data_IF_538215338143
#
_entry.id   IF_538215338143
#
_cell.length_a   1.000
_cell.length_b   1.000
_cell.length_c   1.000
_cell.angle_alpha   90.00
_cell.angle_beta   90.00
_cell.angle_gamma   90.00
#
_symmetry.space_group_name_H-M   'P 1'
#
loop_
_entity.id
_entity.type
_entity.pdbx_description
1 polymer ?
#
# COMPACT_ATOMS: atom_id res chain seq x y z
N UNK A 1 -16.96 -0.01 -87.41
CA UNK A 1 -16.83 0.68 -86.07
C UNK A 1 -18.74 0.57 -85.55
N UNK A 2 -19.63 0.53 -85.89
CA UNK A 2 -20.57 0.59 -85.49
C UNK A 2 -20.97 -1.03 -84.78
N UNK A 3 -20.49 -2.25 -85.25
CA UNK A 3 -20.62 -3.08 -84.54
C UNK A 3 -20.25 -3.05 -83.14
N UNK A 4 -18.91 -2.96 -83.31
CA UNK A 4 -18.11 -2.92 -82.12
C UNK A 4 -18.67 -1.98 -81.10
N UNK A 5 -19.39 -0.89 -80.90
CA UNK A 5 -19.58 0.09 -80.01
C UNK A 5 -21.03 -0.82 -79.30
N UNK A 6 -21.66 -1.24 -79.93
CA UNK A 6 -22.73 -2.14 -79.84
C UNK A 6 -22.46 -3.01 -78.49
N UNK A 7 -21.83 -4.03 -78.90
CA UNK A 7 -21.07 -5.00 -78.58
C UNK A 7 -20.70 -4.82 -76.65
N UNK A 8 -19.50 -3.42 -76.80
CA UNK A 8 -18.98 -2.84 -75.68
C UNK A 8 -20.03 -2.29 -74.65
N UNK A 9 -21.18 -1.24 -75.48
CA UNK A 9 -22.28 -1.12 -74.97
C UNK A 9 -22.86 -2.19 -73.97
N UNK A 10 -23.32 -3.15 -74.25
CA UNK A 10 -23.76 -4.24 -74.31
C UNK A 10 -23.28 -5.03 -73.19
N UNK A 11 -21.81 -4.92 -72.91
CA UNK A 11 -21.11 -5.30 -71.97
C UNK A 11 -21.11 -5.02 -70.70
N UNK A 12 -21.03 -3.51 -71.10
CA UNK A 12 -20.67 -2.44 -69.69
C UNK A 12 -22.15 -2.41 -69.06
N UNK A 13 -23.12 -2.78 -69.64
CA UNK A 13 -24.53 -2.90 -69.03
C UNK A 13 -24.74 -4.18 -68.50
N UNK A 14 -24.35 -5.12 -69.08
CA UNK A 14 -24.53 -6.80 -68.15
C UNK A 14 -23.61 -6.70 -67.42
N UNK A 15 -22.04 -5.92 -66.88
CA UNK A 15 -21.15 -5.71 -65.88
C UNK A 15 -21.96 -4.72 -64.58
N UNK A 16 -22.71 -3.79 -65.05
CA UNK A 16 -23.91 -3.07 -64.36
C UNK A 16 -24.84 -3.89 -63.92
N UNK A 17 -25.19 -4.54 -64.39
CA UNK A 17 -26.57 -5.25 -63.96
C UNK A 17 -26.07 -6.68 -63.22
N UNK A 18 -24.75 -6.79 -62.98
CA UNK A 18 -24.36 -7.75 -62.60
C UNK A 18 -24.08 -7.51 -61.38
N UNK A 19 -23.55 -6.02 -61.34
CA UNK A 19 -22.77 -5.54 -59.62
C UNK A 19 -24.19 -5.17 -59.44
N UNK A 20 -25.64 -4.45 -59.52
CA UNK A 20 -26.40 -4.01 -59.08
C UNK A 20 -27.10 -5.08 -58.35
N UNK A 21 -27.33 -6.20 -59.20
CA UNK A 21 -27.84 -7.66 -58.60
C UNK A 21 -26.97 -7.81 -57.02
N UNK A 22 -25.84 -7.82 -57.49
CA UNK A 22 -24.71 -8.95 -56.16
C UNK A 22 -25.12 -7.68 -54.81
N UNK A 23 -25.51 -6.54 -55.39
CA UNK A 23 -25.58 -5.35 -54.01
C UNK A 23 -27.16 -5.71 -53.50
N UNK A 24 -28.25 -6.55 -53.99
CA UNK A 24 -29.34 -6.32 -53.89
C UNK A 24 -29.63 -7.72 -52.91
N UNK A 25 -29.31 -8.84 -53.42
CA UNK A 25 -29.17 -9.88 -52.55
C UNK A 25 -28.36 -10.44 -51.57
N UNK A 26 -27.84 -8.97 -50.97
CA UNK A 26 -27.17 -9.41 -49.81
C UNK A 26 -27.74 -9.65 -48.11
N UNK A 27 -27.84 -10.59 -47.31
CA UNK A 27 -28.24 -10.55 -46.38
C UNK A 27 -27.12 -9.70 -45.73
N UNK A 28 -27.68 -9.06 -44.57
CA UNK A 28 -26.98 -8.02 -43.66
C UNK A 28 -26.90 -8.70 -42.29
N UNK A 29 -26.14 -8.74 -41.27
CA UNK A 29 -25.69 -9.28 -40.23
C UNK A 29 -24.95 -7.86 -39.57
N UNK A 30 -25.20 -7.48 -38.10
CA UNK A 30 -25.08 -6.40 -37.12
C UNK A 30 -25.25 -7.15 -35.74
N UNK A 31 -24.11 -7.42 -34.99
CA UNK A 31 -24.09 -7.62 -33.46
C UNK A 31 -24.45 -6.37 -32.80
N UNK A 32 -25.96 -6.05 -32.42
CA UNK A 32 -26.23 -5.27 -31.44
C UNK A 32 -25.57 -5.34 -29.57
N UNK A 33 -25.91 -6.53 -28.99
CA UNK A 33 -25.37 -6.76 -28.08
C UNK A 33 -24.71 -8.12 -28.16
N UNK A 34 -23.36 -8.56 -27.35
CA UNK A 34 -23.14 -7.61 -26.30
C UNK A 34 -22.74 -6.16 -26.58
N UNK A 35 -23.28 -5.47 -25.66
CA UNK A 35 -22.94 -3.57 -25.63
C UNK A 35 -21.41 -3.54 -25.36
N UNK A 36 -21.10 -4.37 -24.00
CA UNK A 36 -19.64 -4.21 -23.45
C UNK A 36 -18.85 -5.04 -24.39
N UNK A 37 -17.33 -4.36 -24.32
CA UNK A 37 -16.71 -5.46 -24.26
C UNK A 37 -15.74 -6.84 -23.57
N UNK A 38 -16.42 -6.56 -22.41
CA UNK A 38 -16.04 -7.21 -21.38
C UNK A 38 -17.11 -8.40 -20.85
N UNK A 39 -16.51 -9.59 -20.48
CA UNK A 39 -17.47 -10.40 -20.30
C UNK A 39 -17.31 -10.57 -18.53
N UNK A 40 -19.10 -10.07 -18.19
CA UNK A 40 -18.85 -9.68 -16.33
C UNK A 40 -19.62 -10.89 -15.96
N UNK A 41 -20.23 -11.78 -16.80
CA UNK A 41 -20.94 -12.22 -16.00
C UNK A 41 -21.11 -13.98 -16.89
N UNK A 42 -21.61 -15.18 -16.32
CA UNK A 42 -21.49 -16.21 -16.71
C UNK A 42 -22.36 -16.33 -17.70
N UNK A 43 -23.92 -15.44 -17.83
CA UNK A 43 -24.16 -15.54 -19.17
C UNK A 43 -23.77 -13.98 -20.12
N UNK A 44 -23.50 -14.54 -21.79
CA UNK A 44 -23.38 -13.70 -22.77
C UNK A 44 -24.68 -13.06 -23.41
N UNK A 45 -25.73 -12.44 -23.54
CA UNK A 45 -27.23 -11.84 -23.94
C UNK A 45 -25.79 -11.67 -25.84
N UNK A 46 -26.53 -11.93 -26.53
CA UNK A 46 -26.34 -11.99 -28.10
C UNK A 46 -27.98 -11.79 -28.50
N UNK A 47 -27.79 -10.12 -29.12
CA UNK A 47 -28.98 -9.85 -30.00
C UNK A 47 -28.54 -9.10 -31.10
N UNK A 48 -28.57 -9.14 -31.88
CA UNK A 48 -28.53 -9.47 -33.60
C UNK A 48 -29.82 -8.78 -34.31
N UNK A 49 -29.42 -7.88 -35.41
CA UNK A 49 -30.37 -7.33 -36.30
C UNK A 49 -29.35 -8.02 -37.49
N UNK A 50 -30.73 -8.89 -38.47
CA UNK A 50 -30.37 -9.48 -39.77
C UNK A 50 -31.83 -9.03 -40.62
N UNK A 51 -31.36 -8.85 -41.63
CA UNK A 51 -31.97 -8.29 -42.87
C UNK A 51 -31.86 -9.43 -43.92
N UNK A 52 -32.49 -8.98 -44.88
CA UNK A 52 -32.62 -10.20 -46.37
C UNK A 52 -33.92 -9.46 -47.21
N UNK A 53 -33.90 -9.43 -48.40
CA UNK A 53 -34.55 -8.92 -49.19
C UNK A 53 -35.74 -10.15 -49.66
N UNK A 54 -35.15 -11.44 -49.34
CA UNK A 54 -35.89 -13.39 -49.16
C UNK A 54 -36.45 -13.65 -48.00
N UNK A 55 -36.50 -12.74 -46.66
CA UNK A 55 -36.35 -13.20 -45.34
C UNK A 55 -35.55 -13.60 -44.73
N UNK A 56 -35.18 -13.66 -43.59
CA UNK A 56 -34.17 -14.42 -42.88
C UNK A 56 -34.64 -15.82 -42.37
N UNK A 57 -34.25 -16.80 -42.81
CA UNK A 57 -34.75 -18.12 -41.87
C UNK A 57 -34.20 -18.59 -40.54
N UNK A 58 -32.62 -18.49 -40.63
CA UNK A 58 -32.01 -18.86 -39.33
C UNK A 58 -31.02 -17.82 -39.53
N UNK A 59 -30.73 -18.04 -37.55
CA UNK A 59 -29.78 -17.24 -37.58
C UNK A 59 -28.54 -18.01 -36.58
N UNK A 60 -27.88 -17.86 -35.68
CA UNK A 60 -26.72 -19.09 -34.81
C UNK A 60 -25.97 -17.75 -34.84
N UNK A 61 -25.50 -18.19 -33.66
CA UNK A 61 -24.26 -17.46 -32.94
C UNK A 61 -23.51 -18.93 -32.14
N UNK A 62 -22.03 -18.09 -32.48
CA UNK A 62 -21.14 -18.97 -32.08
C UNK A 62 -19.88 -18.64 -31.04
N UNK A 63 -19.86 -19.22 -30.29
CA UNK A 63 -18.63 -18.63 -29.05
C UNK A 63 -18.38 -19.53 -28.22
N UNK A 64 -16.57 -19.25 -28.44
CA UNK A 64 -15.59 -20.61 -28.05
C UNK A 64 -16.51 -22.30 -28.70
N UNK A 65 -16.63 -22.43 -29.62
CA UNK A 65 -17.39 -23.99 -30.15
C UNK A 65 -18.59 -23.94 -29.32
N UNK A 66 -18.90 -23.31 -28.58
CA UNK A 66 -20.28 -23.22 -28.58
C UNK A 66 -21.34 -22.40 -29.12
N UNK A 67 -22.53 -23.31 -30.11
CA UNK A 67 -23.67 -22.75 -30.95
C UNK A 67 -24.81 -22.78 -30.41
N UNK A 68 -25.07 -21.26 -30.61
CA UNK A 68 -26.84 -21.16 -30.25
C UNK A 68 -27.54 -20.39 -31.51
N UNK A 69 -28.99 -21.34 -31.77
CA UNK A 69 -29.85 -20.51 -32.73
C UNK A 69 -30.26 -19.19 -31.70
N UNK A 70 -30.32 -18.27 -32.55
CA UNK A 70 -31.17 -17.15 -31.90
C UNK A 70 -32.48 -17.06 -31.97
N UNK A 71 -33.39 -16.80 -31.63
CA UNK A 71 -34.73 -16.41 -31.52
C UNK A 71 -35.13 -14.85 -32.22
N UNK A 72 -35.82 -15.05 -33.20
CA UNK A 72 -36.65 -13.63 -34.20
C UNK A 72 -37.60 -13.88 -32.52
N UNK A 73 -37.42 -12.26 -32.50
CA UNK A 73 -38.53 -11.11 -31.58
C UNK A 73 -39.18 -10.00 -32.15
N UNK A 74 -40.31 -9.81 -31.79
CA UNK A 74 -41.24 -8.62 -32.49
C UNK A 74 -41.13 -7.25 -32.87
N UNK A 75 -39.62 -7.14 -32.46
CA UNK A 75 -39.35 -5.99 -33.05
C UNK A 75 -38.22 -5.86 -34.33
N UNK A 76 -38.16 -6.97 -34.92
CA UNK A 76 -37.14 -7.79 -35.76
C UNK A 76 -35.53 -7.55 -35.41
N UNK A 77 -35.08 -8.21 -34.36
CA UNK A 77 -34.25 -8.45 -33.93
C UNK A 77 -34.20 -10.08 -33.79
N UNK A 78 -33.13 -10.61 -33.58
CA UNK A 78 -32.68 -12.33 -33.28
C UNK A 78 -32.05 -12.13 -31.69
N UNK A 79 -32.52 -13.12 -30.69
CA UNK A 79 -32.24 -12.85 -29.56
C UNK A 79 -31.97 -14.17 -28.92
N UNK A 80 -30.91 -14.52 -28.24
CA UNK A 80 -30.36 -15.51 -27.44
C UNK A 80 -29.08 -15.61 -26.32
N UNK A 81 -28.57 -16.28 -25.52
CA UNK A 81 -27.60 -15.98 -24.40
C UNK A 81 -27.02 -17.54 -24.50
N UNK A 82 -25.29 -17.00 -24.60
CA UNK A 82 -24.68 -18.53 -23.76
C UNK A 82 -24.87 -18.38 -22.46
N UNK A 83 -25.16 -19.44 -22.04
CA UNK A 83 -24.85 -20.04 -20.76
C UNK A 83 -23.51 -20.15 -20.60
N UNK A 84 -22.38 -19.75 -19.93
CA UNK A 84 -21.24 -20.11 -19.88
C UNK A 84 -21.37 -21.26 -19.00
N UNK A 85 -21.86 -21.20 -17.60
CA UNK A 85 -22.20 -22.27 -16.84
C UNK A 85 -20.95 -22.36 -16.00
N UNK A 86 -20.56 -23.50 -16.08
CA UNK A 86 -18.59 -24.25 -15.38
C UNK A 86 -18.23 -23.58 -16.19
N UNK A 87 -17.80 -23.34 -17.59
CA UNK A 87 -17.31 -23.28 -18.40
C UNK A 87 -16.75 -21.27 -17.68
N UNK A 88 -17.65 -20.80 -17.30
CA UNK A 88 -17.37 -19.11 -16.98
C UNK A 88 -16.15 -18.89 -16.27
N UNK A 89 -15.82 -20.24 -15.20
CA UNK A 89 -15.16 -20.23 -14.05
C UNK A 89 -13.62 -20.79 -15.22
N UNK A 90 -13.51 -21.35 -15.94
CA UNK A 90 -12.53 -22.15 -16.52
C UNK A 90 -12.05 -21.36 -18.44
N UNK A 91 -12.91 -20.30 -18.48
CA UNK A 91 -12.95 -19.65 -19.50
C UNK A 91 -11.34 -18.78 -19.27
N UNK A 92 -10.38 -19.27 -20.44
CA UNK A 92 -8.77 -18.46 -20.35
C UNK A 92 -9.15 -17.07 -20.47
N UNK A 93 -8.66 -15.79 -19.45
CA UNK A 93 -8.38 -14.37 -19.42
C UNK A 93 -7.77 -14.52 -21.06
N UNK A 94 -8.42 -13.13 -21.54
CA UNK A 94 -7.85 -12.76 -22.99
C UNK A 94 -9.20 -12.51 -23.71
N UNK A 95 -8.71 -12.11 -25.54
CA UNK A 95 -9.96 -12.04 -26.48
C UNK A 95 -10.88 -13.20 -27.14
N UNK A 96 -12.07 -13.11 -26.66
CA UNK A 96 -12.94 -14.13 -27.32
C UNK A 96 -13.79 -13.83 -28.56
N UNK A 97 -13.87 -14.53 -29.87
CA UNK A 97 -15.04 -13.85 -30.86
C UNK A 97 -16.10 -14.62 -30.33
N UNK A 98 -17.88 -13.63 -30.74
CA UNK A 98 -18.32 -13.97 -31.20
C UNK A 98 -18.99 -13.93 -32.47
N UNK A 99 -19.00 -14.92 -33.04
CA UNK A 99 -19.43 -14.93 -34.38
C UNK A 99 -20.68 -15.24 -34.69
N UNK A 100 -21.66 -14.38 -35.46
CA UNK A 100 -23.24 -14.64 -35.73
C UNK A 100 -23.45 -14.84 -37.38
N UNK A 101 -23.86 -15.68 -37.66
CA UNK A 101 -24.29 -16.13 -39.10
C UNK A 101 -25.85 -16.27 -39.63
N UNK A 102 -25.95 -15.39 -39.86
CA UNK A 102 -27.53 -15.39 -40.46
C UNK A 102 -27.94 -15.85 -42.07
N UNK A 103 -28.60 -16.42 -42.33
CA UNK A 103 -29.10 -17.41 -43.86
C UNK A 103 -30.66 -16.90 -44.02
N UNK A 104 -30.54 -16.63 -45.26
CA UNK A 104 -31.84 -16.48 -45.98
C UNK A 104 -32.22 -17.49 -46.59
N UNK A 105 -33.90 -17.43 -46.77
CA UNK A 105 -34.54 -18.81 -47.42
C UNK A 105 -33.67 -19.35 -48.31
N UNK A 106 -33.48 -18.54 -49.84
CA UNK A 106 -32.38 -18.99 -50.60
C UNK A 106 -30.74 -19.12 -50.56
N UNK A 107 -30.55 -19.53 -49.56
CA UNK A 107 -29.29 -19.72 -48.63
C UNK A 107 -28.04 -19.00 -49.20
N UNK A 108 -28.31 -18.05 -49.26
CA UNK A 108 -27.78 -16.67 -48.92
C UNK A 108 -27.27 -16.27 -47.58
N UNK A 109 -26.22 -16.42 -47.44
CA UNK A 109 -25.60 -15.61 -45.95
C UNK A 109 -24.81 -14.56 -45.54
N UNK A 110 -24.55 -14.11 -44.33
CA UNK A 110 -23.41 -13.17 -43.90
C UNK A 110 -23.02 -13.24 -42.64
N UNK A 111 -22.11 -13.16 -42.37
CA UNK A 111 -21.57 -13.03 -41.02
C UNK A 111 -21.31 -11.62 -40.25
N UNK A 112 -20.82 -11.67 -38.78
CA UNK A 112 -20.36 -10.51 -37.91
C UNK A 112 -19.51 -11.27 -37.12
N UNK A 113 -18.63 -10.44 -36.86
CA UNK A 113 -17.71 -10.53 -35.72
C UNK A 113 -17.90 -9.80 -34.82
N UNK A 114 -17.63 -10.17 -33.32
CA UNK A 114 -16.90 -9.80 -32.31
C UNK A 114 -16.47 -9.86 -31.00
N UNK A 115 -15.35 -9.31 -30.64
CA UNK A 115 -14.54 -9.63 -29.93
C UNK A 115 -14.42 -9.31 -28.69
N UNK A 116 -14.84 -9.75 -27.48
CA UNK A 116 -15.20 -9.69 -26.12
C UNK A 116 -13.63 -9.75 -25.30
N UNK A 117 -13.66 -9.49 -24.16
CA UNK A 117 -12.75 -9.72 -23.49
C UNK A 117 -12.93 -10.40 -21.62
N UNK A 118 -12.96 -11.63 -21.59
CA UNK A 118 -12.34 -12.03 -20.17
C UNK A 118 -11.32 -11.59 -19.76
N UNK A 119 -11.74 -10.90 -18.60
CA UNK A 119 -10.36 -9.54 -17.84
C UNK A 119 -10.38 -10.08 -16.63
N UNK A 120 -8.75 -9.74 -16.58
CA UNK A 120 -8.45 -9.84 -14.61
C UNK A 120 -7.64 -8.43 -14.79
N UNK A 121 -7.64 -7.47 -14.22
CA UNK A 121 -6.99 -6.05 -13.32
C UNK A 121 -5.47 -6.39 -13.07
N UNK A 122 -4.87 -6.33 -13.44
CA UNK A 122 -3.29 -6.31 -13.70
C UNK A 122 -3.27 -6.20 -11.94
N UNK A 123 -1.68 -7.02 -11.11
CA UNK A 123 -1.32 -6.96 -9.86
C UNK A 123 -0.32 -5.71 -9.52
N UNK A 124 -0.66 -5.14 -8.52
CA UNK A 124 -0.53 -3.85 -8.40
C UNK A 124 0.18 -4.25 -6.97
N UNK A 125 1.86 -3.94 -7.18
CA UNK A 125 2.82 -3.90 -5.48
C UNK A 125 3.60 -2.94 -5.02
N UNK A 126 3.94 -2.43 -4.23
CA UNK A 126 4.93 -1.61 -3.63
C UNK A 126 5.72 -1.82 -2.44
N UNK A 127 6.49 -0.97 -2.26
CA UNK A 127 7.46 -1.47 -0.87
C UNK A 127 7.50 -0.59 0.28
N UNK A 128 6.48 0.33 0.77
CA UNK A 128 6.03 1.05 1.61
C UNK A 128 4.65 1.23 2.23
N UNK A 129 4.25 1.49 3.55
CA UNK A 129 3.11 1.08 4.07
C UNK A 129 2.66 2.48 4.43
N UNK A 130 1.48 2.46 5.12
CA UNK A 130 0.67 3.70 5.70
C UNK A 130 1.60 4.13 6.69
N UNK A 131 2.28 5.51 7.22
CA UNK A 131 2.58 5.52 8.19
C UNK A 131 4.36 5.61 8.16
N UNK A 132 4.94 4.90 6.80
CA UNK A 132 6.18 4.38 6.52
C UNK A 132 6.95 6.02 6.63
N UNK A 133 8.65 5.63 6.97
CA UNK A 133 9.78 6.59 6.74
C UNK A 133 10.40 5.86 5.77
N UNK A 134 10.69 6.34 4.22
CA UNK A 134 11.41 6.46 3.46
C UNK A 134 12.91 7.34 3.65
N UNK A 135 14.03 6.03 4.09
CA UNK A 135 15.29 6.26 4.56
C UNK A 135 16.61 6.82 3.53
N UNK A 136 17.11 7.13 4.09
CA UNK A 136 18.62 6.83 2.98
C UNK A 136 18.98 5.13 3.05
N UNK A 137 18.85 5.27 1.90
CA UNK A 137 19.34 3.66 1.40
C UNK A 137 18.01 2.46 1.45
N UNK A 138 16.95 3.84 1.40
CA UNK A 138 15.29 2.82 1.08
C UNK A 138 14.58 3.41 0.13
N UNK A 139 14.83 2.82 -0.97
CA UNK A 139 14.37 3.57 -2.24
C UNK A 139 12.97 3.34 -2.52
N UNK A 140 11.86 4.30 -2.98
CA UNK A 140 10.48 3.45 -3.08
C UNK A 140 10.40 2.58 -4.62
N UNK A 141 9.80 1.77 -4.48
CA UNK A 141 9.61 0.51 -5.42
C UNK A 141 8.02 0.26 -5.45
N UNK A 142 7.66 0.38 -6.94
CA UNK A 142 6.25 -0.12 -7.22
C UNK A 142 6.74 -1.18 -8.59
N UNK A 143 5.70 -1.89 -8.82
CA UNK A 143 5.38 -2.93 -10.00
C UNK A 143 4.34 -3.06 -10.28
N UNK A 144 3.65 -3.49 -11.83
CA UNK A 144 2.66 -3.99 -12.11
C UNK A 144 3.39 -4.98 -13.06
N UNK A 145 2.52 -6.00 -12.69
CA UNK A 145 2.46 -7.11 -13.46
C UNK A 145 1.00 -7.64 -13.99
N UNK A 146 1.35 -7.29 -15.18
CA UNK A 146 0.09 -8.09 -16.05
C UNK A 146 -0.70 -9.11 -15.93
N UNK A 147 -1.21 -9.31 -16.36
CA UNK A 147 -2.05 -10.39 -16.28
C UNK A 147 -2.23 -11.33 -17.89
N UNK A 148 -1.71 -12.52 -18.72
CA UNK A 148 -1.62 -12.56 -20.10
C UNK A 148 -3.09 -12.85 -20.49
N UNK A 149 -3.30 -12.23 -21.54
CA UNK A 149 -2.30 -12.18 -22.51
C UNK A 149 -2.09 -10.47 -22.64
N UNK A 150 -2.84 -9.77 -21.91
CA UNK A 150 -2.47 -7.88 -21.98
C UNK A 150 -0.89 -7.94 -21.01
N UNK A 151 -0.47 -6.86 -21.29
CA UNK A 151 0.66 -6.10 -20.89
C UNK A 151 0.17 -4.85 -20.33
N UNK A 152 0.89 -4.50 -18.83
CA UNK A 152 1.19 -3.41 -17.91
C UNK A 152 1.44 -1.83 -19.42
N UNK A 153 0.67 -1.24 -19.82
CA UNK A 153 0.63 -0.03 -20.70
C UNK A 153 1.43 1.29 -19.85
N UNK A 154 0.99 1.55 -18.66
CA UNK A 154 1.16 2.75 -17.48
C UNK A 154 1.41 1.58 -16.27
N UNK A 155 2.05 2.71 -15.59
CA UNK A 155 1.84 2.49 -13.91
C UNK A 155 2.88 4.11 -13.45
N UNK A 156 2.20 4.39 -12.54
CA UNK A 156 2.69 5.76 -12.14
C UNK A 156 2.37 5.61 -10.72
N UNK A 157 3.21 6.45 -10.34
CA UNK A 157 3.51 7.39 -8.68
C UNK A 157 3.27 8.07 -8.64
N UNK A 158 2.02 9.02 -7.94
CA UNK A 158 2.27 10.39 -7.26
C UNK A 158 2.41 10.84 -6.24
N UNK A 159 3.42 11.69 -5.83
CA UNK A 159 3.44 12.15 -4.25
C UNK A 159 3.26 13.41 -4.17
N UNK A 160 1.74 13.39 -3.42
CA UNK A 160 1.22 14.90 -2.33
C UNK A 160 1.77 14.95 -1.54
N UNK A 161 2.52 16.06 -1.43
CA UNK A 161 2.46 17.25 -0.33
C UNK A 161 2.16 18.39 -0.28
N UNK A 162 2.21 18.88 1.01
CA UNK A 162 1.75 20.60 1.30
C UNK A 162 2.49 21.65 0.63
N UNK A 163 4.34 21.26 0.51
CA UNK A 163 4.82 21.67 0.01
C UNK A 163 5.63 21.45 -1.90
N UNK A 164 4.65 20.29 -2.39
CA UNK A 164 4.70 20.31 -3.58
C UNK A 164 4.36 18.55 -4.09
N UNK A 165 4.34 18.58 -5.08
CA UNK A 165 4.25 17.39 -6.16
C UNK A 165 5.25 16.43 -6.67
N UNK A 166 5.97 15.21 -6.95
CA UNK A 166 6.97 14.57 -7.61
C UNK A 166 6.07 13.05 -8.27
N UNK A 167 6.05 13.11 -9.41
CA UNK A 167 5.64 11.90 -9.91
C UNK A 167 6.47 10.92 -10.82
N UNK A 168 6.69 9.59 -10.31
CA UNK A 168 7.29 8.86 -10.98
C UNK A 168 7.16 7.74 -11.84
N UNK A 169 7.46 7.67 -13.05
CA UNK A 169 6.71 6.91 -14.25
C UNK A 169 7.26 5.14 -14.33
N UNK A 170 6.46 4.18 -14.35
CA UNK A 170 7.37 3.34 -14.44
C UNK A 170 7.86 2.72 -15.82
N UNK A 171 9.16 2.75 -16.03
CA UNK A 171 9.68 2.08 -17.36
C UNK A 171 9.74 0.58 -17.11
N UNK A 172 9.59 -0.15 -18.67
CA UNK A 172 9.91 -1.05 -18.53
C UNK A 172 11.68 -2.01 -18.21
N UNK A 173 11.33 -2.94 -17.60
CA UNK A 173 12.52 -3.64 -16.64
C UNK A 173 13.71 -3.50 -17.83
N UNK A 174 14.95 -3.65 -17.35
CA UNK A 174 15.86 -4.00 -18.35
C UNK A 174 15.80 -5.35 -18.77
N UNK A 175 16.34 -5.15 -19.55
CA UNK A 175 16.58 -7.12 -20.33
C UNK A 175 16.75 -7.90 -19.25
N UNK A 176 17.54 -7.61 -18.37
CA UNK A 176 18.08 -9.01 -17.74
C UNK A 176 17.01 -9.36 -16.88
N UNK A 177 16.27 -8.49 -16.33
CA UNK A 177 15.18 -8.72 -15.01
C UNK A 177 13.76 -9.48 -15.06
N UNK A 178 13.22 -9.30 -16.52
CA UNK A 178 11.82 -9.50 -16.71
C UNK A 178 11.94 -11.02 -17.27
N UNK A 179 11.59 -12.21 -16.54
CA UNK A 179 11.01 -13.02 -17.57
C UNK A 179 9.53 -13.77 -18.27
N UNK A 180 8.75 -12.37 -17.71
CA UNK A 180 7.49 -12.33 -18.10
C UNK A 180 7.11 -10.90 -18.81
N UNK A 181 6.96 -10.88 -19.96
CA UNK A 181 6.60 -9.70 -21.15
C UNK A 181 5.78 -9.03 -20.34
N UNK A 182 5.32 -7.37 -20.83
CA UNK A 182 4.78 -6.62 -20.22
C UNK A 182 4.58 -6.08 -18.66
N UNK A 183 5.58 -6.64 -17.93
CA UNK A 183 6.18 -5.62 -16.65
C UNK A 183 6.25 -4.41 -16.82
N UNK A 184 5.84 -4.03 -15.63
CA UNK A 184 6.08 -2.01 -15.44
C UNK A 184 6.83 -1.78 -14.62
N UNK A 185 7.89 -1.23 -13.85
CA UNK A 185 8.59 -0.74 -12.52
C UNK A 185 8.72 0.96 -12.69
N UNK A 186 8.53 1.11 -11.25
CA UNK A 186 8.80 2.31 -10.62
C UNK A 186 10.34 2.02 -9.48
N UNK A 187 11.76 2.32 -9.62
CA UNK A 187 12.19 2.66 -8.83
C UNK A 187 12.78 3.40 -9.03
N UNK A 188 12.78 4.36 -7.32
CA UNK A 188 13.21 5.74 -7.46
C UNK A 188 14.62 5.89 -7.81
N UNK A 189 15.10 6.78 -8.76
CA UNK A 189 16.31 7.31 -9.16
C UNK A 189 17.09 7.90 -7.80
N UNK A 190 18.38 7.22 -7.57
CA UNK A 190 19.47 8.42 -6.91
C UNK A 190 20.77 8.46 -7.83
N UNK A 191 20.40 10.29 -7.79
CA UNK A 191 21.65 10.64 -8.97
C UNK A 191 22.90 10.41 -8.51
N UNK A 192 23.93 10.40 -9.39
CA UNK A 192 25.69 10.56 -9.02
C UNK A 192 25.82 11.33 -8.18
N UNK A 193 25.19 12.43 -7.89
CA UNK A 193 25.42 13.46 -7.06
C UNK A 193 24.94 13.05 -5.98
N UNK A 194 23.95 12.14 -5.49
CA UNK A 194 23.30 11.70 -4.29
C UNK A 194 22.06 12.15 -4.41
N UNK A 195 21.29 13.09 -5.02
CA UNK A 195 20.35 13.42 -4.84
C UNK A 195 18.89 12.42 -4.86
N UNK A 196 17.60 12.63 -4.60
CA UNK A 196 17.00 11.34 -4.97
C UNK A 196 15.07 12.41 -5.67
N UNK A 197 15.00 11.47 -6.27
CA UNK A 197 13.84 12.46 -7.14
C UNK A 197 12.58 12.58 -6.32
N UNK A 198 12.83 11.72 -5.03
CA UNK A 198 11.36 12.56 -4.52
C UNK A 198 12.20 13.45 -3.19
N UNK A 199 11.69 14.42 -2.91
CA UNK A 199 12.54 15.37 -2.01
C UNK A 199 12.47 14.97 -0.54
N UNK A 200 13.38 15.32 0.40
CA UNK A 200 13.40 15.13 1.73
C UNK A 200 12.34 15.95 2.49
N UNK A 201 12.27 15.64 3.80
CA UNK A 201 12.29 16.80 5.21
C UNK A 201 10.61 17.00 4.80
N UNK A 202 9.76 15.59 3.48
CA UNK A 202 8.14 16.10 3.69
C UNK A 202 7.45 14.69 3.97
N UNK A 203 6.40 15.02 4.19
CA UNK A 203 5.23 14.19 4.46
C UNK A 203 4.33 14.14 3.10
N UNK A 204 4.11 12.66 2.33
CA UNK A 204 3.27 12.28 1.15
C UNK A 204 2.38 11.66 1.38
N UNK A 205 1.54 11.79 0.81
CA UNK A 205 0.36 10.77 0.24
C UNK A 205 0.88 10.72 -1.35
N UNK A 206 0.50 9.15 -1.49
CA UNK A 206 1.37 8.40 -2.59
C UNK A 206 -0.22 7.87 -3.19
N UNK A 207 -0.28 8.25 -4.60
CA UNK A 207 -1.31 7.40 -5.47
C UNK A 207 -0.34 6.93 -6.20
N UNK A 208 -0.87 5.64 -6.48
CA UNK A 208 -0.13 4.78 -7.30
C UNK A 208 -1.58 4.00 -8.64
N UNK A 209 -1.21 4.66 -9.69
CA UNK A 209 -1.92 4.58 -10.99
C UNK A 209 -1.23 3.30 -12.21
N UNK A 210 -1.84 2.42 -12.32
CA UNK A 210 -1.85 1.28 -13.32
C UNK A 210 -2.75 1.26 -14.05
N UNK A 211 -2.16 0.57 -15.46
CA UNK A 211 -3.21 0.13 -16.39
C UNK A 211 -2.65 -0.90 -17.40
N UNK A 212 -3.08 -1.67 -18.18
CA UNK A 212 -2.91 -2.76 -19.11
C UNK A 212 -3.33 -2.05 -20.62
N UNK A 213 -4.27 -0.84 -20.69
CA UNK A 213 -4.64 -0.49 -21.76
C UNK A 213 -6.02 -0.85 -22.09
N UNK A 214 -6.51 -1.99 -21.46
CA UNK A 214 -8.07 -3.06 -21.77
C UNK A 214 -8.87 -2.71 -21.06
N UNK A 215 -8.67 -2.62 -19.54
CA UNK A 215 -9.64 -2.36 -18.90
C UNK A 215 -9.67 -0.87 -17.80
N UNK A 216 -10.68 -0.95 -16.76
CA UNK A 216 -10.50 0.30 -15.82
C UNK A 216 -8.83 0.56 -15.36
N UNK A 217 -8.07 1.77 -14.86
CA UNK A 217 -7.00 2.00 -14.35
C UNK A 217 -7.08 1.75 -13.00
N UNK A 218 -6.67 1.01 -12.63
CA UNK A 218 -6.11 0.73 -10.65
C UNK A 218 -5.89 1.70 -10.27
N UNK A 219 -6.22 2.26 -9.40
CA UNK A 219 -5.45 2.96 -8.12
C UNK A 219 -5.64 2.64 -6.95
N UNK A 220 -4.88 3.05 -6.28
CA UNK A 220 -4.15 3.15 -4.80
C UNK A 220 -3.94 4.31 -4.45
N UNK A 221 -3.96 4.26 -3.04
CA UNK A 221 -3.27 5.52 -2.39
C UNK A 221 -2.61 4.84 -0.93
N UNK A 222 -1.74 5.37 -0.64
CA UNK A 222 -0.59 4.93 0.42
C UNK A 222 -0.42 6.51 0.87
N UNK A 223 -0.39 6.50 2.31
CA UNK A 223 -0.13 7.21 3.36
C UNK A 223 -0.26 7.37 4.43
N UNK A 224 0.08 8.57 5.36
CA UNK A 224 1.21 9.17 4.94
C UNK A 224 2.40 8.27 4.89
N UNK A 225 3.25 8.76 3.96
CA UNK A 225 4.68 8.85 4.24
C UNK A 225 5.93 9.70 4.39
N UNK A 226 6.60 9.26 5.18
CA UNK A 226 7.36 10.73 5.58
C UNK A 226 8.50 9.90 4.73
N UNK A 227 9.32 11.21 3.95
CA UNK A 227 10.64 10.70 3.35
C UNK A 227 11.81 11.79 4.01
N UNK A 228 12.55 11.24 4.90
CA UNK A 228 14.26 11.53 5.28
C UNK A 228 15.80 10.41 4.94
N UNK A 229 16.06 11.46 4.34
CA UNK A 229 17.33 11.22 2.95
C UNK A 229 18.39 11.53 3.98
N UNK A 230 18.59 12.20 4.92
CA UNK A 230 19.42 12.83 6.06
C UNK A 230 20.55 11.09 6.08
N UNK A 231 21.95 11.45 6.18
CA UNK A 231 22.41 10.41 6.19
C UNK A 231 23.05 10.62 7.70
N UNK A 232 22.39 11.62 8.57
CA UNK A 232 22.68 11.15 10.45
C UNK A 232 21.75 10.48 10.89
N UNK A 233 21.04 9.83 10.14
CA UNK A 233 19.86 8.85 10.82
C UNK A 233 20.17 7.75 10.20
N UNK A 234 20.28 6.73 11.04
CA UNK A 234 20.85 5.41 10.76
C UNK A 234 19.43 4.31 11.05
N UNK A 235 19.11 4.15 9.98
CA UNK A 235 17.59 2.99 10.46
C UNK A 235 18.11 1.50 11.24
N UNK A 236 17.49 2.09 12.50
CA UNK A 236 18.18 0.52 13.60
C UNK A 236 17.09 -0.68 13.62
N UNK A 237 15.68 -0.37 12.59
CA UNK A 237 15.28 -1.57 13.08
C UNK A 237 13.72 -1.00 12.15
N UNK A 238 13.56 -2.11 11.53
CA UNK A 238 11.88 -2.12 11.01
C UNK A 238 10.95 -3.21 10.92
N UNK A 239 9.71 -2.84 11.20
CA UNK A 239 8.51 -3.46 11.44
C UNK A 239 7.41 -3.93 10.23
N UNK A 240 6.59 -4.83 10.42
CA UNK A 240 5.40 -4.52 9.16
C UNK A 240 4.61 -3.76 9.56
N UNK A 241 4.71 -2.96 10.09
CA UNK A 241 3.99 -1.68 10.50
C UNK A 241 4.30 -0.64 11.64
N UNK A 242 3.06 -0.21 12.61
CA UNK A 242 3.57 0.99 13.37
C UNK A 242 4.32 -0.14 14.59
N UNK A 243 5.32 0.84 14.87
CA UNK A 243 6.11 0.06 16.43
C UNK A 243 5.46 1.08 17.24
N UNK A 244 4.77 0.39 17.98
CA UNK A 244 4.11 0.94 19.13
C UNK A 244 4.87 0.81 20.11
N UNK A 245 5.88 -0.07 21.10
CA UNK A 245 6.97 -0.08 21.71
C UNK A 245 8.09 -0.91 21.56
N UNK A 246 9.39 -1.34 22.62
CA UNK A 246 10.12 -1.66 21.62
C UNK A 246 11.23 -1.37 22.97
N UNK A 247 11.78 -2.90 22.81
CA UNK A 247 12.98 -3.32 24.05
C UNK A 247 14.37 -3.25 23.52
N UNK A 248 15.15 -3.96 23.78
CA UNK A 248 16.37 -4.58 23.35
C UNK A 248 16.38 -5.80 22.58
N UNK A 249 15.24 -6.63 22.56
CA UNK A 249 14.77 -7.74 21.96
C UNK A 249 13.73 -7.57 20.91
N UNK A 250 12.72 -6.66 21.38
CA UNK A 250 11.26 -7.45 20.83
C UNK A 250 10.99 -6.33 20.38
N UNK A 251 9.70 -5.69 19.46
CA UNK A 251 9.01 -4.96 19.29
C UNK A 251 7.61 -5.28 19.12
N UNK A 252 6.91 -4.46 19.70
CA UNK A 252 5.29 -4.28 19.92
C UNK A 252 4.80 -3.23 18.21
N UNK A 253 4.38 -4.30 17.51
CA UNK A 253 3.36 -3.74 16.30
C UNK A 253 2.50 -3.90 16.31
N UNK A 254 2.12 -2.98 15.32
CA UNK A 254 0.70 -3.27 14.74
C UNK A 254 0.40 -2.95 12.95
N UNK A 255 0.20 -3.73 12.80
CA UNK A 255 0.32 -4.08 10.88
C UNK A 255 -1.09 -3.01 10.24
N UNK A 256 -0.81 -2.48 9.07
CA UNK A 256 -1.83 -2.36 7.82
C UNK A 256 -3.08 -2.78 8.42
N UNK A 257 -3.64 -4.11 8.26
CA UNK A 257 -4.76 -5.28 9.01
C UNK A 257 -5.24 -5.14 10.17
N UNK A 258 -4.58 -4.02 10.86
CA UNK A 258 -5.00 -4.11 12.42
C UNK A 258 -4.37 -5.47 13.41
N UNK A 259 -3.33 -6.01 12.78
CA UNK A 259 -2.97 -6.84 13.51
C UNK A 259 -1.70 -6.83 14.51
N UNK A 260 -2.06 -7.10 15.72
CA UNK A 260 -0.98 -6.75 16.54
C UNK A 260 -0.24 -7.89 17.11
N UNK A 261 1.43 -7.86 16.99
CA UNK A 261 2.32 -8.96 16.88
C UNK A 261 3.24 -8.31 17.81
N UNK A 262 4.44 -9.37 18.33
CA UNK A 262 5.97 -8.65 18.96
C UNK A 262 6.44 -9.53 17.70
N UNK A 263 8.05 -8.60 17.46
CA UNK A 263 8.01 -9.46 16.95
C UNK A 263 10.09 -9.15 17.63
N UNK A 264 9.88 -10.36 17.14
CA UNK A 264 11.65 -10.62 17.89
C UNK A 264 13.05 -10.19 17.06
N UNK A 265 13.73 -8.95 17.30
CA UNK A 265 14.90 -8.10 16.77
C UNK A 265 16.07 -9.20 16.27
N UNK A 266 16.11 -10.18 16.26
CA UNK A 266 17.69 -11.11 16.29
C UNK A 266 16.91 -11.53 15.44
N UNK A 267 15.60 -12.21 14.99
CA UNK A 267 15.32 -13.20 14.25
C UNK A 267 14.10 -12.37 12.76
N UNK A 268 13.92 -11.16 13.43
CA UNK A 268 12.36 -11.16 12.68
C UNK A 268 11.51 -11.63 12.58
N UNK A 269 11.26 -12.93 13.48
CA UNK A 269 10.22 -13.30 13.40
C UNK A 269 8.99 -12.40 14.18
N UNK A 270 7.84 -12.84 13.70
CA UNK A 270 6.77 -12.28 14.42
C UNK A 270 5.40 -13.63 14.81
N UNK A 271 5.25 -13.08 16.26
CA UNK A 271 4.39 -13.80 16.77
C UNK A 271 3.25 -13.00 17.10
N UNK A 272 2.28 -12.97 16.20
CA UNK A 272 0.96 -12.69 15.92
C UNK A 272 0.01 -12.68 17.36
N UNK A 273 -0.64 -11.87 17.81
CA UNK A 273 -1.80 -12.03 19.15
C UNK A 273 -2.75 -11.76 19.05
N UNK A 274 -3.08 -11.22 17.77
CA UNK A 274 -4.57 -11.34 17.68
C UNK A 274 -4.89 -10.17 16.70
N UNK A 275 -6.11 -9.90 16.02
CA UNK A 275 -6.38 -8.63 15.07
C UNK A 275 -6.97 -7.62 15.82
N UNK A 276 -6.56 -6.36 16.10
CA UNK A 276 -7.77 -5.28 16.49
C UNK A 276 -8.68 -5.29 15.68
N UNK A 277 -10.23 -5.05 15.84
CA UNK A 277 -11.39 -4.82 15.20
C UNK A 277 -10.98 -3.22 15.12
N UNK A 278 -11.12 -3.10 13.88
CA UNK A 278 -11.59 -1.50 13.32
C UNK A 278 -13.08 -1.35 13.24
N UNK A 279 -12.95 -0.87 14.05
CA UNK A 279 -14.86 -0.21 14.55
C UNK A 279 -14.24 1.51 13.77
N UNK A 280 -15.66 2.09 13.99
CA UNK A 280 -15.14 3.73 13.55
C UNK A 280 -14.30 4.80 13.57
N UNK A 281 -12.65 4.13 14.82
CA UNK A 281 -12.29 5.11 14.98
C UNK A 281 -10.57 4.39 14.23
N UNK A 282 -9.85 5.71 14.02
CA UNK A 282 -8.40 4.95 13.20
C UNK A 282 -7.59 4.25 14.02
N UNK A 283 -7.18 3.02 13.71
CA UNK A 283 -5.39 2.33 14.67
C UNK A 283 -4.65 3.01 14.69
N UNK A 284 -4.90 4.46 15.02
CA UNK A 284 -4.06 5.39 15.27
C UNK A 284 -3.99 5.68 16.91
N UNK A 285 -5.03 5.49 16.93
CA UNK A 285 -5.45 5.57 18.57
C UNK A 285 -5.00 4.23 19.79
N UNK A 286 -4.64 3.34 18.65
CA UNK A 286 -4.01 2.10 19.50
C UNK A 286 -2.96 2.23 20.00
N UNK A 287 -2.73 2.21 21.60
CA UNK A 287 -1.47 2.11 22.49
C UNK A 287 -0.71 0.97 22.73
N UNK A 288 0.12 0.95 23.42
CA UNK A 288 0.49 -0.78 23.68
C UNK A 288 1.99 -0.40 24.20
N UNK A 289 2.38 -1.37 25.01
CA UNK A 289 3.49 -1.25 25.68
C UNK A 289 4.49 -2.81 25.74
N UNK A 290 5.46 -3.35 25.62
CA UNK A 290 6.05 -4.09 25.90
C UNK A 290 5.87 -4.49 27.75
N UNK A 291 5.69 -6.30 28.03
CA UNK A 291 6.30 -6.50 29.35
C UNK A 291 7.26 -7.18 29.60
N UNK A 292 7.58 -7.53 30.50
CA UNK A 292 8.79 -8.66 30.64
C UNK A 292 8.27 -10.43 30.38
N UNK A 293 6.73 -9.95 30.66
CA UNK A 293 6.04 -11.67 30.19
C UNK A 293 5.11 -11.13 28.67
N UNK A 294 5.27 -9.87 27.95
CA UNK A 294 4.98 -10.04 27.05
C UNK A 294 4.24 -8.56 26.21
N UNK A 295 3.08 -8.30 26.46
CA UNK A 295 2.90 -7.58 26.28
C UNK A 295 1.31 -6.78 26.47
N UNK A 296 0.94 -5.73 26.87
CA UNK A 296 -0.31 -4.94 27.32
C UNK A 296 -0.36 -3.70 26.03
N UNK A 297 -2.22 -4.32 25.48
CA UNK A 297 -2.67 -3.08 24.56
C UNK A 297 -3.80 -2.82 24.43
N UNK A 298 -4.33 -1.50 24.03
CA UNK A 298 -5.69 -0.99 24.27
C UNK A 298 -5.98 -0.64 22.53
N UNK A 299 -7.16 -1.78 22.39
CA UNK A 299 -7.92 -1.55 20.97
C UNK A 299 -8.74 -0.53 20.88
N UNK A 300 -9.49 -0.24 20.00
CA UNK A 300 -9.66 1.34 19.48
C UNK A 300 -11.80 1.77 20.05
N UNK A 301 -12.09 0.39 20.56
CA UNK A 301 -13.07 0.66 21.38
C UNK A 301 -12.62 0.52 23.28
N UNK A 302 -11.43 0.63 23.40
CA UNK A 302 -11.42 1.14 24.97
C UNK A 302 -11.27 -0.64 25.75
N UNK A 303 -10.82 -1.49 25.00
CA UNK A 303 -10.82 -2.36 25.36
C UNK A 303 -9.32 -2.51 26.11
N UNK A 304 -8.65 -3.09 27.28
CA UNK A 304 -7.11 -3.07 27.67
C UNK A 304 -7.15 -5.20 27.60
N UNK A 305 -5.90 -5.44 26.69
CA UNK A 305 -5.82 -6.40 26.82
C UNK A 305 -4.72 -6.92 27.09
N UNK A 306 -4.46 -7.73 28.38
CA UNK A 306 -2.74 -8.05 28.41
C UNK A 306 -1.78 -9.46 27.53
N UNK A 307 -1.44 -9.62 27.10
CA UNK A 307 -0.97 -10.94 26.35
C UNK A 307 0.33 -11.74 27.19
N UNK A 308 0.47 -12.66 27.57
CA UNK A 308 1.88 -13.19 28.11
C UNK A 308 1.67 -14.96 27.57
N UNK A 309 2.97 -15.77 26.79
CA UNK A 309 2.97 -17.04 27.09
C UNK A 309 2.20 -17.54 25.81
N UNK A 310 1.53 -16.69 24.62
CA UNK A 310 0.20 -17.16 23.85
C UNK A 310 -1.27 -17.35 24.30
N UNK A 311 -1.43 -16.90 25.73
CA UNK A 311 -2.75 -16.26 26.04
C UNK A 311 -2.86 -14.89 25.85
N UNK A 312 -4.27 -14.49 25.85
CA UNK A 312 -4.48 -13.33 25.64
C UNK A 312 -5.66 -13.06 27.05
N UNK A 313 -5.58 -12.10 27.62
CA UNK A 313 -6.35 -11.75 28.83
C UNK A 313 -6.74 -10.66 28.68
N UNK A 314 -8.34 -10.50 28.98
CA UNK A 314 -8.52 -8.96 29.30
C UNK A 314 -8.51 -8.52 31.08
N UNK A 315 -7.76 -7.22 30.89
CA UNK A 315 -7.66 -6.52 31.82
C UNK A 315 -9.03 -5.47 32.27
N UNK A 316 -9.29 -4.59 30.95
CA UNK A 316 -10.16 -4.10 31.33
C UNK A 316 -11.00 -3.53 30.25
N UNK A 317 -12.49 -3.01 30.65
CA UNK A 317 -13.68 -2.89 29.14
C UNK A 317 -14.06 -1.12 29.39
N UNK A 318 -13.82 -0.41 28.34
CA UNK A 318 -14.14 0.67 28.28
C UNK A 318 -13.67 1.54 29.38
N UNK A 319 -11.99 1.72 28.98
CA UNK A 319 -11.07 2.11 29.83
C UNK A 319 -9.62 2.68 28.91
N UNK A 320 -9.33 3.64 29.21
CA UNK A 320 -8.41 4.35 28.67
C UNK A 320 -6.75 4.01 29.22
N UNK A 321 -5.48 3.75 28.37
CA UNK A 321 -4.11 3.01 29.25
C UNK A 321 -3.49 4.32 29.34
N UNK A 322 -3.08 4.47 30.19
CA UNK A 322 -2.73 5.81 31.10
C UNK A 322 -0.94 5.09 30.69
N UNK A 323 -0.85 4.40 31.73
CA UNK A 323 1.47 3.36 32.33
C UNK A 323 0.60 2.24 31.97
N UNK A 324 2.33 1.31 31.38
CA UNK A 324 2.38 0.19 31.63
C UNK A 324 4.09 0.00 32.50
N UNK A 325 4.59 -0.50 32.87
CA UNK A 325 6.00 -0.75 33.35
C UNK A 325 5.94 -1.84 34.16
N UNK A 326 6.96 -2.45 34.15
CA UNK A 326 6.95 -4.07 34.94
C UNK A 326 5.66 -4.89 34.67
N UNK A 327 5.39 -5.30 35.90
CA UNK A 327 3.95 -5.97 36.34
C UNK A 327 2.41 -4.67 36.19
N UNK A 328 2.85 -3.73 36.47
CA UNK A 328 2.02 -2.95 36.33
C UNK A 328 1.32 -2.39 35.32
N UNK A 329 -0.09 -2.10 35.26
CA UNK A 329 -0.80 -1.64 34.28
C UNK A 329 -1.75 -0.16 34.88
N UNK A 330 -1.70 1.06 34.40
CA UNK A 330 -2.49 2.34 34.76
C UNK A 330 -3.43 2.41 34.08
N UNK A 331 -4.74 2.33 34.55
CA UNK A 331 -6.12 2.93 33.02
C UNK A 331 -6.89 4.00 33.72
N UNK A 332 -7.69 4.42 32.92
CA UNK A 332 -8.75 5.24 33.53
C UNK A 332 -10.06 4.71 33.23
N UNK A 333 -11.25 4.31 33.18
CA UNK A 333 -12.25 3.97 32.90
C UNK A 333 -12.87 5.06 31.79
N UNK A 334 -13.57 4.66 30.86
CA UNK A 334 -13.64 5.80 30.14
C UNK A 334 -14.97 7.17 30.82
N UNK A 335 -15.47 7.04 31.46
CA UNK A 335 -15.81 7.80 32.43
C UNK A 335 -14.78 9.24 32.83
N UNK A 336 -13.53 8.85 33.08
CA UNK A 336 -12.57 9.24 33.49
C UNK A 336 -13.01 10.22 34.89
N UNK A 337 -13.64 9.21 35.72
CA UNK A 337 -14.09 9.26 37.15
C UNK A 337 -13.11 7.98 38.02
N UNK A 338 -12.33 7.50 37.54
CA UNK A 338 -12.18 6.78 38.54
C UNK A 338 -10.54 6.21 37.62
N UNK A 339 -9.36 5.98 38.11
CA UNK A 339 -7.90 5.45 37.75
C UNK A 339 -7.57 4.33 38.62
N UNK A 340 -7.06 3.10 38.18
CA UNK A 340 -7.14 1.80 38.84
C UNK A 340 -5.31 1.15 38.32
N UNK A 341 -4.90 0.84 39.04
CA UNK A 341 -3.38 -0.20 39.31
C UNK A 341 -3.80 -1.66 39.29
N UNK A 342 -3.22 -1.83 38.16
CA UNK A 342 -3.32 -3.60 37.38
C UNK A 342 -2.62 -4.38 37.56
N UNK A 343 -2.47 -5.33 38.34
CA UNK A 343 -1.41 -6.43 38.84
C UNK A 343 -1.62 -7.41 37.90
N UNK A 344 -0.38 -7.58 36.76
CA UNK A 344 -0.78 -8.39 35.57
C UNK A 344 -0.16 -10.38 36.01
N UNK A 345 0.37 -10.02 37.07
CA UNK A 345 0.81 -11.58 37.44
C UNK A 345 -0.57 -12.31 38.41
N UNK A 346 -1.26 -11.38 39.33
CA UNK A 346 -1.83 -12.05 40.52
C UNK A 346 -3.15 -10.90 39.74
N UNK A 347 -3.58 -10.39 38.78
CA UNK A 347 -4.93 -10.15 38.26
C UNK A 347 -5.39 -8.91 39.04
N UNK A 348 -5.03 -8.45 40.16
CA UNK A 348 -5.49 -7.31 41.01
C UNK A 348 -5.50 -6.12 40.74
N UNK A 349 -6.58 -5.41 40.84
CA UNK A 349 -7.06 -4.03 40.37
C UNK A 349 -6.94 -3.38 42.28
N UNK A 350 -6.10 -2.05 42.07
CA UNK A 350 -6.16 -1.58 43.26
C UNK A 350 -6.65 0.10 42.65
N UNK A 351 -7.94 0.57 43.57
CA UNK A 351 -8.29 2.17 42.87
C UNK A 351 -6.77 3.18 43.33
N UNK A 352 -6.52 4.23 42.68
CA UNK A 352 -5.60 4.80 42.87
C UNK A 352 -6.77 5.98 43.10
N UNK A 353 -7.71 6.53 42.68
CA UNK A 353 -8.66 7.82 42.64
C UNK A 353 -9.70 7.59 42.21
N UNK A 354 -10.68 8.28 42.57
CA UNK A 354 -11.86 8.46 42.33
C UNK A 354 -12.72 9.99 42.47
N UNK A 355 -12.93 10.59 41.72
CA UNK A 355 -14.10 11.20 41.62
C UNK A 355 -15.06 11.58 40.68
N UNK A 356 -16.36 11.31 41.36
CA UNK A 356 -17.77 10.71 40.52
C UNK A 356 -18.04 11.81 39.69
N UNK A 357 -17.94 11.81 38.45
CA UNK A 357 -18.13 13.30 37.87
C UNK A 357 -17.21 14.17 37.27
N UNK A 358 -15.97 14.17 38.00
CA UNK A 358 -14.88 14.36 37.27
C UNK A 358 -14.61 14.42 35.57
N UNK A 359 -14.44 15.07 34.74
CA UNK A 359 -13.81 15.14 33.51
C UNK A 359 -12.47 15.60 33.16
N UNK A 360 -12.11 15.45 34.08
CA UNK A 360 -10.51 16.08 34.86
C UNK A 360 -9.31 15.02 33.66
N UNK A 361 -9.20 15.03 32.95
CA UNK A 361 -8.36 14.46 32.13
C UNK A 361 -7.16 13.44 32.96
N UNK A 362 -7.10 12.49 33.61
CA UNK A 362 -5.65 11.72 34.52
C UNK A 362 -4.85 11.57 33.64
N UNK A 363 -3.35 11.69 34.45
CA UNK A 363 -2.55 11.01 33.40
C UNK A 363 -1.43 10.59 34.82
N UNK A 364 -1.22 9.40 34.64
CA UNK A 364 -0.25 8.47 35.44
C UNK A 364 1.21 8.09 34.49
N UNK A 365 2.45 7.60 35.36
CA UNK A 365 3.28 7.22 35.14
C UNK A 365 4.24 6.24 36.15
N UNK A 366 4.98 5.29 35.48
CA UNK A 366 5.33 4.10 36.69
C UNK A 366 6.60 4.11 36.25
N UNK A 367 7.61 4.33 37.59
CA UNK A 367 8.96 4.36 37.61
C UNK A 367 9.32 2.95 36.93
N UNK A 368 10.72 2.58 36.59
CA UNK A 368 11.26 1.14 36.67
C UNK A 368 11.35 0.51 37.96
N UNK A 369 11.11 1.11 39.12
CA UNK A 369 11.38 0.70 40.44
C UNK A 369 9.50 0.15 40.82
N UNK A 370 8.68 0.30 39.65
CA UNK A 370 7.51 0.12 39.97
C UNK A 370 6.31 1.17 40.43
N UNK A 371 6.87 2.21 41.24
CA UNK A 371 6.27 3.27 41.75
C UNK A 371 5.31 4.26 40.83
N UNK A 372 3.97 4.27 41.14
CA UNK A 372 2.71 5.09 40.00
C UNK A 372 2.67 6.61 41.02
N UNK A 373 2.95 7.12 40.13
CA UNK A 373 2.54 9.20 39.96
C UNK A 373 1.50 9.29 39.23
N UNK A 374 0.66 9.78 39.50
CA UNK A 374 -0.29 10.54 38.86
C UNK A 374 -1.05 12.07 38.97
N UNK A 375 -2.04 12.48 38.08
CA UNK A 375 -2.48 13.82 38.23
C UNK A 375 -3.33 13.59 37.55
N UNK A 376 -4.32 14.68 38.32
CA UNK A 376 -5.84 15.15 37.35
C UNK A 376 -5.61 16.96 37.49
N UNK A 377 -6.52 17.20 36.53
CA UNK A 377 -6.47 18.82 35.84
C UNK A 377 -7.06 19.68 37.22
N UNK A 378 -7.98 18.25 37.87
CA UNK A 378 -8.45 19.41 39.19
C UNK A 378 -7.94 19.27 40.92
N UNK A 379 -6.40 18.67 40.74
CA UNK A 379 -5.65 18.77 41.75
C UNK A 379 -4.42 19.54 41.16
N UNK A 380 -4.11 20.43 41.94
CA UNK A 380 -2.68 21.15 41.70
C UNK A 380 -1.17 19.99 42.03
N UNK A 381 -1.76 18.77 42.54
CA UNK A 381 -0.46 18.48 43.12
C UNK A 381 -0.30 16.50 41.91
N UNK A 382 0.91 16.57 41.59
CA UNK A 382 1.25 14.17 41.06
C UNK A 382 0.93 14.13 42.68
N UNK A 383 0.32 12.90 42.81
CA UNK A 383 0.23 12.44 43.63
C UNK A 383 0.90 11.01 43.28
N UNK A 384 2.19 10.47 43.93
CA UNK A 384 2.95 9.50 43.99
C UNK A 384 2.06 8.42 45.18
N UNK A 385 3.53 7.46 45.31
CA UNK A 385 3.41 6.43 46.36
C UNK A 385 2.80 7.12 47.81
N UNK A 386 1.65 6.17 48.40
CA UNK A 386 1.34 6.30 49.76
C UNK A 386 0.38 7.49 49.64
N UNK A 387 -0.21 8.60 48.69
CA UNK A 387 -0.80 9.87 48.87
C UNK A 387 0.35 10.98 48.81
N UNK A 388 1.73 10.70 48.59
CA UNK A 388 2.81 12.01 48.80
C UNK A 388 2.34 13.19 47.64
N UNK A 389 2.40 14.39 47.66
CA UNK A 389 1.75 14.94 46.99
C UNK A 389 3.22 15.97 46.49
N UNK A 390 3.39 15.74 45.24
CA UNK A 390 4.67 16.48 44.77
C UNK A 390 4.25 17.66 44.21
N UNK A 391 4.70 18.63 44.68
CA UNK A 391 4.78 20.41 44.03
C UNK A 391 3.41 20.67 44.23
N UNK A 392 3.26 21.81 43.54
CA UNK A 392 2.19 22.68 43.24
C UNK A 392 2.41 22.60 41.87
N UNK A 393 2.29 22.19 40.35
CA UNK A 393 1.97 21.99 38.83
C UNK A 393 0.45 22.73 38.91
N UNK A 394 0.38 23.48 37.90
CA UNK A 394 -0.26 24.36 36.75
C UNK A 394 -0.50 23.63 35.44
N UNK A 395 -1.14 22.49 35.64
CA UNK A 395 -1.24 21.77 34.55
C UNK A 395 -0.33 20.03 34.46
N UNK A 396 -0.47 19.65 33.56
CA UNK A 396 -0.49 18.22 32.80
C UNK A 396 0.68 17.53 33.53
N UNK A 397 1.19 16.68 33.70
CA UNK A 397 2.34 15.59 33.46
C UNK A 397 2.36 15.66 32.34
N UNK A 398 3.11 16.34 31.73
CA UNK A 398 3.55 16.07 30.38
C UNK A 398 5.45 15.35 30.14
N UNK A 399 4.43 14.30 29.67
CA UNK A 399 5.95 13.79 29.40
C UNK A 399 7.29 13.76 29.16
N UNK A 400 8.56 14.30 29.98
CA UNK A 400 9.76 13.63 29.00
C UNK A 400 9.65 11.76 28.78
N UNK A 401 9.13 11.86 27.21
CA UNK A 401 10.12 10.35 26.77
C UNK A 401 11.18 10.45 27.28
N UNK A 402 11.67 9.79 28.57
CA UNK A 402 12.79 9.21 28.13
C UNK A 402 13.39 7.83 28.74
N UNK A 403 13.33 6.88 27.86
CA UNK A 403 14.11 5.68 28.11
C UNK A 403 15.27 6.10 29.36
N UNK A 404 14.79 5.55 30.48
CA UNK A 404 16.03 5.59 32.00
C UNK A 404 17.16 6.21 32.04
N UNK A 405 16.80 7.52 31.85
CA UNK A 405 17.83 8.27 32.35
C UNK A 405 17.65 10.07 31.93
N UNK A 406 17.43 10.15 33.11
CA UNK A 406 17.56 11.40 33.58
C UNK A 406 17.28 11.83 35.20
N UNK A 407 17.87 11.91 36.17
CA UNK A 407 18.05 12.85 37.33
C UNK A 407 16.52 13.51 37.91
N UNK A 408 16.80 13.17 39.28
CA UNK A 408 15.79 14.21 40.49
C UNK A 408 16.10 15.37 40.23
N UNK A 409 15.28 15.85 40.24
CA UNK A 409 14.65 17.21 40.43
C UNK A 409 14.46 17.81 41.41
N UNK A 410 15.37 18.01 42.85
CA UNK A 410 15.35 18.01 43.74
C UNK A 410 15.20 19.87 44.24
N UNK A 411 13.90 20.49 44.00
CA UNK A 411 13.52 21.49 44.40
C UNK A 411 13.96 22.51 45.97
N UNK A 412 14.88 22.79 46.28
CA UNK A 412 15.05 24.05 47.26
C UNK A 412 14.67 24.56 47.20
N UNK A 413 13.68 25.42 47.91
CA UNK A 413 12.62 26.90 47.71
C UNK A 413 14.05 27.82 47.77
N UNK A 414 13.79 28.66 46.94
CA UNK A 414 14.26 29.94 47.42
C UNK A 414 13.30 31.15 46.71
N UNK A 415 12.43 31.34 47.76
CA UNK A 415 11.44 32.77 47.48
C UNK A 415 12.14 34.02 46.88
N UNK A 416 11.89 35.17 46.17
CA UNK A 416 11.63 36.52 45.91
C UNK A 416 11.90 36.75 44.19
N UNK A 417 10.53 37.47 44.18
CA UNK A 417 10.68 38.88 43.77
C UNK A 417 10.44 39.02 41.83
N UNK A 418 9.42 39.14 41.35
CA UNK A 418 9.37 40.06 39.68
C UNK A 418 9.92 41.23 39.68
N UNK A 419 9.67 41.83 38.72
CA UNK A 419 10.40 41.87 37.30
C UNK A 419 11.37 43.46 37.12
N UNK A 420 11.24 42.83 35.29
CA UNK A 420 11.33 44.09 34.69
C UNK A 420 11.90 44.06 33.23
N UNK A 421 11.54 43.85 32.28
CA UNK A 421 11.88 44.60 31.15
C UNK A 421 13.73 44.85 30.39
N UNK A 422 14.20 44.45 29.28
CA UNK A 422 14.79 44.92 28.08
C UNK A 422 16.13 44.23 27.99
N UNK A 423 15.54 44.47 26.10
CA UNK A 423 16.79 43.87 25.07
C UNK A 423 17.82 44.15 25.48
N UNK A 424 18.54 42.95 24.60
CA UNK A 424 19.90 42.97 23.56
C UNK A 424 21.36 43.54 24.46
N UNK A 425 22.02 43.56 24.58
CA UNK A 425 23.75 43.39 24.07
C UNK A 425 24.65 42.07 23.77
N UNK A 426 25.54 41.83 22.72
CA UNK A 426 26.28 41.28 22.77
C UNK A 426 27.58 41.67 22.98
N UNK A 427 28.58 41.07 23.53
CA UNK A 427 29.65 40.86 24.06
C UNK A 427 30.58 39.93 23.96
N UNK A 428 31.81 40.40 23.33
CA UNK A 428 32.99 39.94 22.24
C UNK A 428 34.20 39.77 23.60
N UNK A 429 34.72 38.63 22.95
CA UNK A 429 36.46 39.13 22.92
C UNK A 429 36.64 38.73 24.54
N UNK A 430 38.31 37.81 24.26
CA UNK A 430 39.25 37.65 23.66
C UNK A 430 40.46 36.99 23.35
N UNK A 431 41.13 36.67 22.28
CA UNK A 431 42.10 36.51 21.46
C UNK A 431 43.58 36.82 22.27
N UNK A 432 44.31 35.98 22.77
CA UNK A 432 45.96 36.40 22.36
C UNK A 432 46.76 35.01 21.40
N UNK A 433 47.46 35.22 20.47
CA UNK A 433 48.32 35.97 20.34
C UNK A 433 49.62 34.97 19.92
N UNK A 434 50.21 34.61 18.51
CA UNK A 434 50.42 35.53 17.47
C UNK A 434 51.27 34.84 16.80
N UNK A 435 51.48 35.34 15.94
CA UNK A 435 53.18 35.09 14.46
C UNK A 435 53.96 34.39 14.08
N UNK A 436 54.18 33.92 13.01
CA UNK A 436 54.51 34.48 11.92
C UNK A 436 54.55 33.69 10.10
N UNK A 437 54.22 34.63 9.37
CA UNK A 437 54.51 34.05 8.03
C UNK A 437 55.60 33.66 7.56
N UNK A 438 55.72 32.56 6.29
CA UNK A 438 56.50 32.99 5.24
C UNK A 438 56.28 32.06 3.54
N UNK A 439 55.35 32.38 3.26
CA UNK A 439 55.88 32.05 1.48
C UNK A 439 56.19 32.98 0.28
N UNK A 440 56.56 32.74 -0.44
CA UNK A 440 56.41 32.29 -1.85
C UNK A 440 57.28 31.58 -2.69
N UNK A 441 56.49 30.96 -3.72
CA UNK A 441 56.60 30.65 -4.99
C UNK A 441 57.83 29.26 -5.15
N UNK A 442 57.27 28.93 -6.61
CA UNK A 442 56.55 28.53 -7.92
C UNK A 442 57.42 27.32 -9.04
N UNK A 443 56.62 27.00 -9.51
CA UNK A 443 56.54 25.67 -11.07
C UNK A 443 58.22 25.16 -11.16
N UNK A 444 58.59 24.37 -11.65
CA UNK A 444 57.56 23.69 -12.95
C UNK A 444 58.08 22.14 -13.36
N UNK A 445 57.51 21.57 -14.04
CA UNK A 445 57.77 20.84 -14.98
C UNK A 445 58.85 19.54 -14.99
N UNK A 446 58.15 18.47 -15.45
CA UNK A 446 58.96 16.89 -15.87
C UNK A 446 58.58 15.61 -15.48
N UNK A 447 58.31 15.17 -17.13
CA UNK A 447 57.86 14.11 -17.37
C UNK A 447 58.24 12.98 -17.34
N UNK A 448 57.28 11.28 -17.46
CA UNK A 448 57.51 10.55 -17.83
C UNK A 448 57.59 8.86 -16.96
N UNK A 449 57.41 7.98 -16.94
CA UNK A 449 58.01 6.74 -16.73
C UNK A 449 56.42 5.55 -16.52
N UNK A 450 56.64 5.19 -17.51
CA UNK A 450 55.36 3.35 -18.04
C UNK A 450 55.64 2.38 -16.90
N UNK A 451 54.89 1.55 -16.46
CA UNK A 451 54.72 0.23 -16.57
C UNK A 451 53.69 -0.23 -15.74
N UNK A 452 53.41 -1.34 -16.87
CA UNK A 452 51.85 -2.08 -16.88
C UNK A 452 52.78 -3.31 -15.67
N UNK A 453 51.39 -3.70 -14.39
CA UNK A 453 51.59 -4.96 -14.55
C UNK A 453 50.10 -5.43 -13.96
N UNK A 454 49.57 -5.92 -15.03
CA UNK A 454 47.37 -6.73 -14.46
C UNK A 454 47.81 -7.79 -13.21
N UNK A 455 46.49 -7.70 -12.72
CA UNK A 455 46.37 -8.68 -11.75
C UNK A 455 44.33 -8.63 -12.13
N UNK A 456 44.25 -10.00 -12.89
CA UNK A 456 43.04 -10.69 -13.37
C UNK A 456 41.88 -10.70 -11.91
N UNK A 457 41.13 -10.66 -11.95
CA UNK A 457 40.10 -11.18 -10.92
C UNK A 457 39.84 -12.58 -10.69
N UNK A 458 40.06 -12.92 -9.19
CA UNK A 458 39.48 -14.60 -8.67
C UNK A 458 38.49 -14.79 -9.16
N UNK A 459 37.88 -15.95 -9.81
CA UNK A 459 36.51 -16.80 -9.47
C UNK A 459 36.56 -17.64 -8.17
N UNK A 460 34.97 -17.55 -7.95
CA UNK A 460 34.69 -18.28 -6.76
C UNK A 460 33.38 -18.49 -7.23
N UNK A 461 33.01 -19.94 -6.69
CA UNK A 461 32.66 -20.80 -7.54
C UNK A 461 30.98 -21.01 -7.53
N UNK A 462 30.47 -21.39 -8.89
CA UNK A 462 29.42 -21.76 -9.06
C UNK A 462 28.84 -22.75 -7.99
N UNK A 463 27.73 -22.57 -7.55
CA UNK A 463 26.65 -24.12 -6.51
C UNK A 463 25.33 -24.68 -7.74
N UNK A 464 26.02 -25.91 -7.97
CA UNK A 464 25.13 -26.68 -8.23
C UNK A 464 23.08 -26.42 -7.61
N UNK A 465 22.38 -26.29 -8.23
CA UNK A 465 21.31 -26.97 -7.88
C UNK A 465 20.81 -28.28 -8.58
N UNK A 466 21.00 -29.55 -8.37
CA UNK A 466 20.62 -30.67 -8.80
C UNK A 466 19.21 -30.78 -8.77
N UNK A 467 18.26 -30.78 -9.32
CA UNK A 467 17.23 -31.95 -9.88
C UNK A 467 16.86 -33.25 -9.36
N UNK A 468 16.26 -33.72 -8.62
CA UNK A 468 15.34 -34.81 -8.97
C UNK A 468 14.00 -34.88 -7.97
N UNK A 469 13.25 -35.90 -9.21
CA UNK A 469 11.36 -35.57 -9.27
C UNK A 469 11.20 -36.66 -8.33
N UNK A 470 9.68 -36.58 -7.86
CA UNK A 470 8.75 -38.01 -8.30
C UNK A 470 7.77 -37.78 -6.75
N UNK A 471 6.45 -38.32 -6.66
CA UNK A 471 5.95 -39.27 -7.13
C UNK A 471 4.56 -39.10 -6.27
N UNK A 472 3.45 -39.32 -7.47
CA UNK A 472 1.72 -39.28 -7.30
C UNK A 472 1.55 -40.55 -6.97
N UNK A 473 0.99 -40.85 -5.91
CA UNK A 473 -0.30 -41.82 -5.53
C UNK A 473 -1.89 -41.17 -5.03
N UNK A 474 -2.78 -41.51 -5.80
CA UNK A 474 -4.35 -41.86 -4.93
C UNK A 474 -4.42 -43.65 -5.28
N UNK A 475 -5.14 -44.06 -4.18
CA UNK A 475 -6.43 -44.72 -4.87
C UNK A 475 -7.98 -43.13 -4.47
#
# INVERSE_FOLDING_TARGET
MQAYRRYVGTAIAFVLSLSAQAADAAVTVRIVEPSNAFIESDTIPVRVAASSPDDIYYVEAEFEGLVIELTPTEDGYFEGSFDLGELGGDLPYGPHVVTVDAYSTFSEWASAQRTLHRYAPPTVGWNVLPNDTLTHGWRFDAKCIPTPPYECTSLVARFVSAEGNTTLGGQPPPPSESSVPGRRYIKERQSSTGWYEIPSGRTYTITIEASDGVGPTITRTVGPVHVDRSRRLTVVERAPGAILDFDATRLLVLDHRGRIGIVDRATAAVRWMGTISQDAAPLSTVYGALTPSGAVYQTTNGYIFSWSDGTRQSVARTARLDAVNGDTVVFTMTDDDRGFAHSLSTGTDTLLWSSPGSRSPFQADITDSGEIYYGTYEGASIVGPGGALLGDHEGNLQRPITDGTLAAAHHRRDARRRPVVGRAHELELPVHGGWRRGVPRRLDHGQLGRAARARGPRRLPEERWRRQPGVAADP
#
